data_IF_254890067282
#
_entry.id   IF_254890067282
#
_cell.length_a   1.000
_cell.length_b   1.000
_cell.length_c   1.000
_cell.angle_alpha   90.00
_cell.angle_beta   90.00
_cell.angle_gamma   90.00
#
_symmetry.space_group_name_H-M   'P 1'
#
loop_
_entity.id
_entity.type
_entity.pdbx_description
1 polymer ?
#
# COMPACT_ATOMS: atom_id res chain seq x y z
N UNK A 1 53.77 -21.41 10.78
CA UNK A 1 52.10 -21.25 10.73
C UNK A 1 51.90 -22.52 11.96
N UNK A 2 51.39 -22.20 13.60
CA UNK A 2 51.84 -23.22 13.85
C UNK A 2 50.34 -23.95 14.39
N UNK A 3 50.01 -25.39 14.72
CA UNK A 3 48.86 -26.07 14.87
C UNK A 3 47.42 -24.97 15.68
N UNK A 4 47.95 -24.57 17.04
CA UNK A 4 47.40 -23.53 18.00
C UNK A 4 46.83 -22.55 16.84
N UNK A 5 47.51 -21.95 16.63
CA UNK A 5 46.94 -20.75 15.23
C UNK A 5 45.74 -21.27 14.37
N UNK A 6 46.17 -22.35 13.69
CA UNK A 6 45.25 -22.23 12.48
C UNK A 6 43.82 -23.04 13.25
N UNK A 7 44.04 -23.56 14.77
CA UNK A 7 42.74 -23.70 15.70
C UNK A 7 42.41 -22.97 16.05
N UNK A 8 42.88 -21.61 16.62
CA UNK A 8 42.26 -20.56 16.65
C UNK A 8 41.17 -19.56 15.69
N UNK A 9 41.98 -19.72 14.69
CA UNK A 9 41.42 -19.07 13.63
C UNK A 9 39.98 -20.16 12.75
N UNK A 10 39.98 -21.06 13.45
CA UNK A 10 39.00 -22.03 12.71
C UNK A 10 37.68 -21.62 13.80
N UNK A 11 38.16 -21.40 14.98
CA UNK A 11 37.15 -21.50 15.73
C UNK A 11 36.47 -20.02 15.76
N UNK A 12 37.10 -19.00 15.60
CA UNK A 12 36.81 -17.56 14.99
C UNK A 12 35.85 -17.60 13.45
N UNK A 13 36.52 -18.28 13.01
CA UNK A 13 35.58 -18.26 11.78
C UNK A 13 34.21 -19.06 11.78
N UNK A 14 33.86 -19.79 12.97
CA UNK A 14 32.75 -20.79 13.29
C UNK A 14 31.71 -20.02 13.79
N UNK A 15 32.67 -18.76 14.65
CA UNK A 15 31.57 -17.77 15.46
C UNK A 15 31.21 -16.93 14.80
N UNK A 16 31.81 -16.50 13.98
CA UNK A 16 31.62 -15.51 13.01
C UNK A 16 30.34 -15.67 11.66
N UNK A 17 30.59 -17.40 11.59
CA UNK A 17 29.78 -17.99 10.78
C UNK A 17 28.07 -17.71 11.17
N UNK A 18 28.22 -18.34 12.62
CA UNK A 18 27.24 -18.25 13.07
C UNK A 18 26.15 -16.98 14.01
N UNK A 19 27.49 -15.77 14.00
CA UNK A 19 26.66 -14.62 14.32
C UNK A 19 26.15 -13.84 12.96
N UNK A 20 26.16 -14.09 11.67
CA UNK A 20 25.57 -13.73 10.80
C UNK A 20 24.26 -14.23 10.52
N UNK A 21 23.83 -15.68 10.98
CA UNK A 21 22.27 -16.14 10.85
C UNK A 21 21.60 -15.52 12.11
N UNK A 22 22.14 -14.66 12.75
CA UNK A 22 21.14 -14.02 13.87
C UNK A 22 20.40 -12.87 13.34
N UNK A 23 21.05 -12.18 12.58
CA UNK A 23 20.26 -10.53 12.19
C UNK A 23 19.32 -10.78 10.84
N UNK A 24 18.68 -11.99 10.50
CA UNK A 24 17.61 -11.85 9.66
C UNK A 24 16.63 -12.49 10.37
N UNK A 25 16.19 -12.08 11.68
CA UNK A 25 14.84 -13.20 11.96
C UNK A 25 13.75 -11.91 12.52
N UNK A 26 13.67 -10.63 12.56
CA UNK A 26 12.95 -9.77 13.13
C UNK A 26 12.50 -8.51 12.10
N UNK A 27 11.76 -8.58 11.33
CA UNK A 27 10.59 -7.35 11.50
C UNK A 27 9.52 -7.89 10.61
N UNK A 28 8.83 -8.53 10.92
CA UNK A 28 7.29 -8.88 10.82
C UNK A 28 7.04 -9.55 9.39
N UNK A 29 6.28 -10.59 9.23
CA UNK A 29 6.08 -11.39 8.04
C UNK A 29 6.35 -10.58 7.13
N UNK A 30 6.48 -10.64 5.96
CA UNK A 30 6.65 -9.44 4.98
C UNK A 30 5.03 -9.71 4.28
N UNK A 31 4.19 -8.73 4.34
CA UNK A 31 2.61 -8.66 4.02
C UNK A 31 2.11 -8.78 5.15
N UNK A 32 2.61 -7.83 6.55
CA UNK A 32 1.81 -7.28 7.38
C UNK A 32 0.51 -6.47 6.78
N UNK A 33 1.29 -5.60 6.09
CA UNK A 33 0.45 -4.55 5.84
C UNK A 33 -0.70 -4.90 4.88
N UNK A 34 -0.12 -6.02 3.43
CA UNK A 34 -1.80 -6.48 3.52
C UNK A 34 -2.51 -7.24 3.81
N UNK A 35 -1.76 -8.05 4.78
CA UNK A 35 -2.98 -8.93 5.91
C UNK A 35 -3.52 -7.92 6.49
N UNK A 36 -3.18 -6.92 7.20
CA UNK A 36 -3.69 -5.55 7.64
C UNK A 36 -4.87 -5.37 7.17
N UNK A 37 -4.83 -4.52 5.91
CA UNK A 37 -5.50 -4.15 4.85
C UNK A 37 -7.00 -4.96 4.70
N UNK A 38 -6.46 -6.83 4.57
CA UNK A 38 -7.61 -7.38 4.14
C UNK A 38 -7.94 -8.01 5.30
N UNK A 39 -8.02 -7.86 6.77
CA UNK A 39 -8.60 -7.77 8.05
C UNK A 39 -9.42 -6.80 8.13
N UNK A 40 -9.08 -5.46 7.43
CA UNK A 40 -10.06 -4.06 7.78
C UNK A 40 -10.84 -4.58 6.77
N UNK A 41 -10.57 -4.82 5.26
CA UNK A 41 -11.69 -4.63 4.74
C UNK A 41 -12.70 -6.44 5.23
N UNK A 42 -13.77 -5.61 6.06
CA UNK A 42 -14.77 -6.40 6.33
C UNK A 42 -15.66 -6.63 4.76
N UNK A 43 -15.62 -7.48 4.02
CA UNK A 43 -16.50 -7.76 3.39
C UNK A 43 -17.76 -7.84 3.63
N UNK A 44 -19.09 -6.69 3.73
CA UNK A 44 -20.10 -6.43 4.05
C UNK A 44 -21.21 -6.62 2.77
N UNK A 45 -21.64 -7.85 2.86
CA UNK A 45 -22.80 -7.86 1.63
C UNK A 45 -23.76 -7.12 1.84
N UNK A 46 -24.48 -6.54 2.54
CA UNK A 46 -25.37 -5.80 2.79
C UNK A 46 -24.74 -4.68 2.74
N UNK A 47 -23.65 -4.12 2.24
CA UNK A 47 -22.59 -2.63 2.36
C UNK A 47 -23.75 -1.76 1.07
N UNK A 48 -24.47 -2.64 0.37
CA UNK A 48 -25.18 -1.26 -0.96
C UNK A 48 -26.26 -1.46 -0.21
N UNK A 49 -26.92 -2.28 0.36
CA UNK A 49 -28.59 -1.88 1.43
C UNK A 49 -28.36 -1.05 2.30
N UNK A 50 -27.22 -0.93 3.11
CA UNK A 50 -26.85 0.38 3.67
C UNK A 50 -26.58 1.33 3.59
N UNK A 51 -26.10 1.66 2.50
CA UNK A 51 -25.99 3.01 2.29
C UNK A 51 -26.12 3.57 0.93
N UNK A 52 -27.44 2.96 1.05
CA UNK A 52 -28.52 3.61 -0.42
C UNK A 52 -28.58 4.95 0.08
N UNK A 53 -28.72 5.46 1.16
CA UNK A 53 -28.99 6.79 1.46
C UNK A 53 -27.83 7.81 1.71
N UNK A 54 -26.62 6.90 2.12
CA UNK A 54 -25.42 7.62 2.62
C UNK A 54 -24.66 8.37 1.11
N UNK A 55 -25.43 9.07 0.53
CA UNK A 55 -24.60 10.47 -0.98
C UNK A 55 -23.23 10.75 -0.22
N UNK A 56 -22.06 10.43 -0.52
CA UNK A 56 -20.79 11.09 0.36
C UNK A 56 -21.12 12.41 -0.24
N UNK A 57 -20.79 13.41 0.99
CA UNK A 57 -20.61 14.68 0.44
C UNK A 57 -19.26 15.17 -0.39
N UNK A 58 -19.25 15.51 -1.78
CA UNK A 58 -18.56 15.72 -2.31
C UNK A 58 -18.57 15.82 -3.55
N UNK A 59 -18.27 16.58 -4.57
CA UNK A 59 -18.08 17.08 -6.15
C UNK A 59 -17.41 15.97 -7.03
N UNK A 60 -17.23 14.44 -6.34
CA UNK A 60 -16.87 13.69 -7.06
C UNK A 60 -15.46 14.06 -7.94
N UNK A 61 -14.76 15.03 -7.33
CA UNK A 61 -13.93 15.87 -7.70
C UNK A 61 -12.34 15.05 -7.88
N UNK A 62 -12.10 14.29 -7.15
CA UNK A 62 -11.17 13.35 -7.39
C UNK A 62 -11.23 12.16 -8.41
N UNK A 63 -12.32 12.09 -8.57
CA UNK A 63 -12.42 11.19 -10.08
C UNK A 63 -12.24 11.93 -11.63
N UNK A 64 -12.98 13.07 -10.92
CA UNK A 64 -12.68 14.35 -12.58
C UNK A 64 -11.92 14.60 -12.47
N UNK A 65 -10.80 14.86 -11.61
CA UNK A 65 -9.64 15.08 -11.65
C UNK A 65 -8.47 14.11 -12.82
N UNK A 66 -8.43 12.71 -12.21
CA UNK A 66 -8.65 11.85 -12.84
C UNK A 66 -8.88 11.09 -14.60
N UNK A 67 -10.14 11.60 -14.46
CA UNK A 67 -10.78 11.38 -16.00
C UNK A 67 -10.27 12.53 -17.01
N UNK A 68 -10.08 14.16 -16.30
CA UNK A 68 -9.75 14.95 -17.35
C UNK A 68 -8.16 14.76 -17.47
N UNK A 69 -7.81 14.36 -16.49
CA UNK A 69 -5.87 13.87 -16.88
C UNK A 69 -5.83 12.66 -17.93
N UNK A 70 -6.88 11.64 -17.86
CA UNK A 70 -6.95 10.70 -18.88
C UNK A 70 -7.35 11.22 -20.45
N UNK A 71 -8.41 12.34 -20.20
CA UNK A 71 -8.89 13.04 -21.91
C UNK A 71 -7.92 13.69 -22.36
N UNK A 72 -7.16 14.37 -21.57
CA UNK A 72 -6.25 15.39 -22.21
C UNK A 72 -7.02 17.09 -21.58
N UNK A 73 -7.78 16.91 -21.01
CA UNK A 73 -8.54 18.22 -20.50
C UNK A 73 -7.43 19.20 -19.70
N UNK A 74 -7.52 19.67 -19.69
CA UNK A 74 -6.09 21.16 -19.18
C UNK A 74 -6.66 22.05 -17.64
N UNK A 75 -6.34 22.21 -16.82
CA UNK A 75 -6.42 22.41 -15.38
C UNK A 75 -7.37 23.81 -15.20
N UNK A 76 -7.47 24.55 -16.35
CA UNK A 76 -8.20 25.68 -16.25
C UNK A 76 -10.01 25.78 -16.56
N UNK A 77 -9.97 24.61 -16.56
CA UNK A 77 -11.46 23.88 -16.43
C UNK A 77 -12.26 23.07 -15.55
N UNK A 78 -11.67 23.57 -14.43
CA UNK A 78 -12.58 22.34 -12.91
C UNK A 78 -12.66 23.43 -11.79
N UNK A 79 -12.62 24.59 -12.19
CA UNK A 79 -13.39 25.79 -10.84
C UNK A 79 -15.02 25.21 -10.85
N UNK A 80 -15.54 24.30 -10.22
CA UNK A 80 -17.00 24.14 -10.14
C UNK A 80 -16.91 23.53 -8.67
N UNK A 81 -17.60 23.58 -7.45
CA UNK A 81 -17.71 23.44 -6.27
C UNK A 81 -19.24 22.88 -6.29
N UNK A 82 -20.02 22.02 -7.08
CA UNK A 82 -21.03 21.76 -7.35
C UNK A 82 -21.29 20.84 -8.47
N UNK A 83 -21.40 19.00 -8.46
CA UNK A 83 -21.98 18.18 -9.35
C UNK A 83 -22.41 19.14 -10.23
N UNK A 84 -21.73 18.71 -12.18
CA UNK A 84 -22.69 18.89 -13.09
C UNK A 84 -22.96 17.88 -13.64
N UNK A 85 -23.82 17.54 -13.95
CA UNK A 85 -25.02 16.51 -14.83
C UNK A 85 -24.62 17.02 -16.03
N UNK A 86 -24.04 16.53 -16.89
CA UNK A 86 -23.61 16.39 -18.10
C UNK A 86 -25.16 16.06 -19.24
N UNK A 87 -25.79 16.85 -19.93
CA UNK A 87 -27.19 16.56 -20.44
C UNK A 87 -27.05 15.86 -21.97
N UNK A 88 -26.25 16.18 -22.28
CA UNK A 88 -25.82 15.37 -23.52
C UNK A 88 -24.51 15.19 -23.82
N UNK A 89 -24.32 14.03 -24.77
CA UNK A 89 -23.38 13.28 -25.39
C UNK A 89 -23.28 13.66 -26.93
N UNK A 90 -22.71 14.41 -26.98
CA UNK A 90 -22.46 14.60 -28.88
C UNK A 90 -21.81 13.64 -29.67
#
# INVERSE_FOLDING_TARGET
MNYKEIAMIKVMMVCLSVGLVGCVTSDAPLGHSVAQVKTEQIYNPDATQENLLVVPDGTGERMQIGYDRYVGKGEEALSGNSSQVLQEFN
#
